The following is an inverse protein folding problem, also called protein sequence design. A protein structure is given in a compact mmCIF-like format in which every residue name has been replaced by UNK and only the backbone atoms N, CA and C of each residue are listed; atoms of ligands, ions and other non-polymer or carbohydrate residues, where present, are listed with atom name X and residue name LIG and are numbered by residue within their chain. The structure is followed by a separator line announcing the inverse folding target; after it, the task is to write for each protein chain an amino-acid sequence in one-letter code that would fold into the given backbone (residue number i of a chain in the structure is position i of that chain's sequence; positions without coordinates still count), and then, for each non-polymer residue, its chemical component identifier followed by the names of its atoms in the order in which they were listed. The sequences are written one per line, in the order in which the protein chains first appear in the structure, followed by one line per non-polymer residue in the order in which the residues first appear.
data_IF_624952789529
#
_entry.id   IF_624952789529
#
_cell.length_a   1.000
_cell.length_b   1.000
_cell.length_c   1.000
_cell.angle_alpha   90.00
_cell.angle_beta   90.00
_cell.angle_gamma   90.00
#
_symmetry.space_group_name_H-M   'P 1'
#
loop_
_entity.id
_entity.type
_entity.pdbx_description
1 polymer ?
#
# COMPACT_ATOMS: atom_id res chain seq x y z
N UNK A 1 -0.26 16.35 11.06
CA UNK A 1 -0.77 15.53 11.14
C UNK A 1 -0.70 14.32 9.86
N UNK A 2 -0.87 15.25 8.22
CA UNK A 2 -0.96 14.57 7.14
C UNK A 2 0.62 13.96 7.50
N UNK A 3 1.67 14.70 7.40
CA UNK A 3 2.83 14.43 7.52
C UNK A 3 2.76 12.76 8.42
N UNK A 4 2.88 12.77 9.62
CA UNK A 4 2.83 11.97 11.06
C UNK A 4 1.38 10.45 9.81
N UNK A 5 0.69 10.69 9.21
CA UNK A 5 -0.03 9.73 8.44
C UNK A 5 0.64 9.18 7.71
N UNK A 6 1.56 9.88 7.06
CA UNK A 6 2.20 9.65 5.98
C UNK A 6 3.42 8.58 6.06
N UNK A 7 4.18 9.08 7.64
CA UNK A 7 4.99 7.92 7.78
C UNK A 7 4.57 6.56 8.42
N UNK A 8 3.58 6.80 9.13
CA UNK A 8 3.13 5.54 9.43
C UNK A 8 2.27 4.38 7.53
N UNK A 9 1.97 4.95 7.08
CA UNK A 9 1.38 4.39 5.53
C UNK A 9 2.69 3.94 4.94
N UNK A 10 3.92 4.34 4.96
CA UNK A 10 5.11 4.39 4.96
C UNK A 10 5.94 3.32 5.52
N UNK A 11 5.56 3.34 6.71
CA UNK A 11 6.15 2.38 7.51
C UNK A 11 5.47 0.69 7.10
N UNK A 12 4.61 0.76 7.39
CA UNK A 12 3.18 -0.29 6.51
C UNK A 12 4.04 -1.16 5.22
N UNK A 13 4.98 -0.32 4.15
CA UNK A 13 5.73 -0.90 3.31
C UNK A 13 7.01 -1.19 3.24
N UNK A 14 7.68 -0.56 4.60
CA UNK A 14 9.10 -1.06 4.61
C UNK A 14 9.31 -2.60 4.81
N UNK A 15 8.85 -3.10 5.34
CA UNK A 15 9.18 -4.36 5.46
C UNK A 15 7.92 -5.34 5.03
N UNK A 16 6.64 -5.22 4.70
CA UNK A 16 5.54 -5.92 4.46
C UNK A 16 4.92 -7.01 5.28
N UNK A 17 4.36 -6.99 6.51
CA UNK A 17 4.50 -7.65 6.98
C UNK A 17 5.16 -7.80 8.39
N UNK A 18 6.38 -7.39 8.22
CA UNK A 18 7.47 -7.30 8.99
C UNK A 18 7.37 -6.61 10.55
N UNK A 19 8.00 -6.75 11.19
CA UNK A 19 8.20 -5.72 12.41
C UNK A 19 7.84 -4.08 12.70
N UNK A 20 8.26 -3.75 11.62
CA UNK A 20 7.89 -1.96 11.13
C UNK A 20 6.11 -2.00 10.90
N UNK A 21 6.02 -3.22 9.73
CA UNK A 21 4.41 -3.02 9.37
C UNK A 21 3.71 -3.14 10.43
N UNK A 22 3.86 -4.25 11.79
CA UNK A 22 3.22 -4.56 12.49
C UNK A 22 2.93 -3.35 13.74
N UNK A 23 4.47 -2.71 13.78
CA UNK A 23 4.51 -1.43 14.92
C UNK A 23 3.43 -0.47 14.49
N UNK A 24 3.21 0.05 13.35
CA UNK A 24 2.23 0.67 12.22
C UNK A 24 1.20 0.30 12.42
N UNK A 25 0.84 -1.05 12.17
CA UNK A 25 -0.67 -1.47 12.29
C UNK A 25 -0.89 -1.83 13.96
N UNK A 26 -0.63 -1.76 14.96
CA UNK A 26 -0.34 -1.87 16.58
C UNK A 26 -0.78 -0.36 16.68
N UNK A 27 -0.29 0.38 16.34
CA UNK A 27 -0.56 2.04 16.53
C UNK A 27 -1.69 2.71 16.21
N UNK A 28 -1.82 2.10 14.92
CA UNK A 28 -3.37 2.69 14.22
C UNK A 28 -4.53 1.62 14.71
N UNK A 29 -4.28 0.14 15.46
CA UNK A 29 -5.63 -0.46 16.29
C UNK A 29 -5.67 0.42 17.49
N UNK A 30 -4.53 0.91 18.66
CA UNK A 30 -4.62 1.35 19.48
C UNK A 30 -5.40 3.17 19.32
N UNK A 31 -5.25 3.83 18.26
CA UNK A 31 -5.67 4.93 17.83
C UNK A 31 -7.50 4.60 17.74
N UNK A 32 -7.86 3.58 17.43
CA UNK A 32 -9.30 3.46 17.31
C UNK A 32 -9.57 3.51 18.70
N UNK A 33 -9.19 2.93 19.94
CA UNK A 33 -9.09 3.18 20.94
C UNK A 33 -9.08 4.26 21.41
N UNK A 34 -8.94 4.91 20.74
CA UNK A 34 -7.94 6.25 21.46
C UNK A 34 -9.50 7.52 20.87
N UNK A 35 -9.60 6.87 19.77
CA UNK A 35 -10.94 7.50 19.37
C UNK A 35 -10.59 8.58 18.34
N UNK A 36 -9.48 8.09 17.52
CA UNK A 36 -8.81 8.71 16.53
C UNK A 36 -9.13 7.40 15.33
N UNK A 37 -9.53 8.07 14.17
CA UNK A 37 -10.04 6.94 13.23
C UNK A 37 -9.34 7.32 11.65
N UNK A 38 -8.24 8.87 11.77
CA UNK A 38 -7.82 8.95 10.38
C UNK A 38 -6.69 7.83 10.94
N UNK A 39 -5.96 7.83 11.54
CA UNK A 39 -4.65 6.73 11.56
C UNK A 39 -4.77 5.72 10.91
N UNK A 40 -6.09 5.28 11.74
CA UNK A 40 -6.17 4.07 11.27
C UNK A 40 -6.36 3.57 9.22
N UNK A 41 -7.00 4.41 8.95
CA UNK A 41 -7.21 4.73 7.66
C UNK A 41 -5.91 5.16 6.16
N UNK A 42 -5.06 5.70 7.25
CA UNK A 42 -3.90 5.92 6.63
C UNK A 42 -2.98 4.51 6.68
N UNK A 43 -2.94 3.45 8.57
CA UNK A 43 -2.34 2.07 8.14
C UNK A 43 -2.90 1.48 6.99
N UNK A 44 -4.35 1.27 6.56
CA UNK A 44 -4.82 0.47 5.86
C UNK A 44 -4.30 1.00 4.28
N UNK A 45 -4.39 2.00 4.13
CA UNK A 45 -4.46 2.32 2.59
C UNK A 45 -3.02 1.58 2.47
N UNK A 46 -2.20 1.75 3.45
CA UNK A 46 0.02 2.08 3.14
C UNK A 46 -0.31 0.59 3.17
N UNK A 47 -1.26 -0.37 3.63
CA UNK A 47 -0.81 -1.52 3.59
C UNK A 47 -1.43 -2.35 2.50
N UNK A 48 -2.21 -1.30 1.76
CA UNK A 48 -2.84 -1.90 0.35
C UNK A 48 -2.10 -1.31 -0.81
N UNK A 49 -1.27 -0.15 -0.85
CA UNK A 49 -0.35 0.16 -1.87
C UNK A 49 0.18 -0.81 -2.75
N UNK A 50 1.19 -1.16 -1.53
CA UNK A 50 1.86 -1.99 -2.28
C UNK A 50 2.06 -3.12 -3.31
N UNK A 51 1.01 -4.26 -2.75
CA UNK A 51 0.30 -5.43 -3.43
C UNK A 51 -0.30 -4.95 -5.26
N UNK A 52 -1.25 -3.53 -4.91
CA UNK A 52 -1.95 -2.99 -5.84
C UNK A 52 -1.21 -2.53 -6.69
N UNK A 53 0.09 -1.52 -6.17
CA UNK A 53 1.27 -1.18 -7.44
C UNK A 53 1.84 -1.73 -8.32
N UNK A 54 2.19 -3.10 -7.40
CA UNK A 54 3.04 -3.99 -8.07
C UNK A 54 2.43 -5.05 -9.10
N UNK A 55 1.03 -4.84 -8.93
CA UNK A 55 0.37 -6.02 -9.96
C UNK A 55 0.07 -4.64 -10.92
N UNK A 56 -0.41 -3.57 -10.81
CA UNK A 56 -0.68 -2.41 -11.99
C UNK A 56 1.03 -2.69 -12.68
N UNK A 57 2.13 -2.67 -12.06
CA UNK A 57 3.70 -2.49 -12.60
C UNK A 57 3.78 -3.93 -13.45
N UNK A 58 3.08 -4.93 -12.96
CA UNK A 58 3.47 -5.90 -13.62
C UNK A 58 2.36 -6.49 -15.42
N UNK A 59 1.37 -5.47 -15.03
CA UNK A 59 0.76 -5.34 -16.56
C UNK A 59 1.16 -4.22 -17.45
N UNK A 60 1.77 -3.23 -16.76
CA UNK A 60 1.84 -2.07 -17.64
C UNK A 60 3.55 -1.98 -18.09
N UNK A 61 4.30 -2.49 -17.41
CA UNK A 61 6.13 -2.62 -17.62
C UNK A 61 6.25 -3.74 -17.72
N UNK A 62 5.32 -4.78 -18.22
CA UNK A 62 6.20 -6.62 -18.43
C UNK A 62 7.65 -7.00 -18.94
N UNK A 63 8.06 -6.11 -19.26
CA UNK A 63 9.28 -6.01 -20.06
C UNK A 63 10.45 -5.75 -18.24
N UNK A 64 9.48 -5.30 -17.38
CA UNK A 64 10.66 -5.31 -16.13
C UNK A 64 10.32 -6.51 -15.10
N UNK A 65 9.81 -7.39 -15.60
CA UNK A 65 8.83 -8.72 -14.51
C UNK A 65 9.65 -9.57 -15.22
N UNK A 66 10.00 -10.51 -14.67
CA UNK A 66 9.59 -12.47 -15.14
C UNK A 66 8.29 -12.70 -15.17
N UNK A 67 8.24 -14.01 -15.90
CA UNK A 67 7.34 -14.68 -16.25
C UNK A 67 6.09 -15.06 -15.33
N UNK A 68 7.09 -15.46 -13.99
CA UNK A 68 6.33 -15.62 -12.91
C UNK A 68 5.91 -14.46 -12.18
N UNK A 69 6.80 -13.56 -11.88
CA UNK A 69 6.08 -12.13 -11.54
C UNK A 69 4.91 -11.68 -12.06
N UNK A 70 4.79 -12.15 -13.06
CA UNK A 70 3.68 -11.27 -14.14
C UNK A 70 2.44 -12.55 -14.13
N UNK A 71 2.66 -13.88 -13.38
CA UNK A 71 1.51 -14.65 -13.12
C UNK A 71 1.02 -14.55 -12.20
N UNK A 72 1.86 -13.96 -10.88
CA UNK A 72 1.73 -14.02 -9.72
C UNK A 72 0.95 -12.21 -9.38
N UNK A 73 0.97 -11.61 -10.75
CA UNK A 73 0.19 -10.22 -10.50
C UNK A 73 -1.25 -10.27 -9.89
N UNK A 74 -1.97 -10.61 -10.77
CA UNK A 74 -3.85 -10.66 -10.34
C UNK A 74 -3.54 -11.53 -8.80
N UNK A 75 -3.20 -12.07 -8.63
CA UNK A 75 -3.26 -12.77 -6.95
C UNK A 75 -3.18 -11.73 -6.06
N UNK A 76 -1.91 -10.91 -6.35
CA UNK A 76 -1.43 -10.21 -5.67
C UNK A 76 -2.32 -8.49 -5.92
N UNK A 77 -2.80 -8.50 -7.08
CA UNK A 77 -4.31 -7.55 -6.81
C UNK A 77 -5.29 -7.90 -5.93
N UNK A 78 -5.90 -8.67 -5.78
CA UNK A 78 -6.80 -9.52 -4.73
C UNK A 78 -6.00 -9.52 -3.58
N UNK A 79 -4.98 -9.47 -3.18
CA UNK A 79 -4.57 -9.75 -2.19
C UNK A 79 -4.30 -8.19 -1.14
N UNK A 80 -4.01 -7.10 -2.31
CA UNK A 80 -3.79 -5.53 -1.95
C UNK A 80 -4.91 -5.47 -1.75
N UNK A 81 -5.96 -5.96 -2.34
CA UNK A 81 -7.79 -4.94 -1.85
C UNK A 81 -7.93 -5.48 -0.82
N UNK A 82 -7.41 -6.85 -0.58
CA UNK A 82 -8.03 -7.66 0.77
C UNK A 82 -7.28 -7.04 2.33
N UNK A 83 -6.30 -5.98 2.25
CA UNK A 83 -5.41 -5.96 2.76
C UNK A 83 -4.09 -6.68 3.02
N UNK A 84 -3.58 -7.74 2.50
CA UNK A 84 -2.98 -8.38 2.47
C UNK A 84 -1.45 -8.17 1.90
N UNK A 85 -1.10 -7.07 2.77
CA UNK A 85 0.36 -6.69 1.70
C UNK A 85 1.43 -7.52 1.87
N UNK A 86 1.84 -8.71 2.29
CA UNK A 86 2.35 -9.76 2.15
C UNK A 86 2.94 -10.58 0.86
N UNK A 87 1.88 -10.12 0.12
CA UNK A 87 1.38 -10.45 -1.75
C UNK A 87 2.45 -10.15 -2.24
N UNK A 88 2.95 -8.78 -1.30
CA UNK A 88 4.35 -7.99 -2.36
C UNK A 88 5.87 -8.52 -1.68
N UNK A 89 5.91 -9.34 -1.10
CA UNK A 89 6.81 -10.19 -0.32
C UNK A 89 8.08 -10.23 -1.49
N UNK A 90 7.50 -11.25 -2.30
CA UNK A 90 8.21 -12.07 -3.69
C UNK A 90 8.82 -11.26 -4.15
N UNK A 91 7.96 -9.97 -4.90
CA UNK A 91 9.15 -9.13 -5.83
C UNK A 91 9.69 -8.26 -4.82
N UNK A 92 9.08 -8.17 -3.69
CA UNK A 92 10.23 -7.21 -2.86
C UNK A 92 11.61 -7.84 -2.49
N UNK A 93 11.36 -9.28 -2.45
CA UNK A 93 12.92 -9.79 -2.13
C UNK A 93 13.47 -10.28 -3.33
N UNK A 94 13.09 -10.45 -4.60
CA UNK A 94 13.92 -10.16 -5.97
C UNK A 94 14.54 -9.09 -6.24
N UNK A 95 14.02 -7.95 -5.62
CA UNK A 95 14.59 -6.42 -5.93
C UNK A 95 14.64 -5.59 -4.71
N UNK A 96 14.82 -5.58 -3.75
CA UNK A 96 14.77 -4.58 -2.33
C UNK A 96 15.04 -3.20 -2.54
N UNK A 97 15.88 -3.24 -3.22
CA UNK A 97 16.31 -1.60 -3.66
C UNK A 97 15.66 -0.67 -4.52
N UNK A 98 14.53 -1.37 -5.61
CA UNK A 98 13.90 -0.47 -6.18
C UNK A 98 12.26 -0.96 -5.60
N UNK A 99 11.85 -1.99 -5.37
CA UNK A 99 10.37 -2.34 -4.70
C UNK A 99 10.28 -1.43 -3.64
N UNK A 100 11.07 -1.66 -3.35
CA UNK A 100 10.47 -0.75 -1.18
C UNK A 100 10.72 0.09 -1.29
N UNK A 101 11.64 1.26 -1.87
CA UNK A 101 11.33 2.76 -2.17
C UNK A 101 10.45 3.03 -2.53
N UNK A 102 10.02 2.80 -4.22
CA UNK A 102 8.31 3.08 -4.77
C UNK A 102 7.49 2.55 -3.94
N UNK A 103 7.49 1.50 -3.21
CA UNK A 103 6.00 1.65 -2.48
C UNK A 103 5.95 2.22 -1.16
N UNK A 104 7.07 2.58 -0.26
CA UNK A 104 7.18 3.30 0.75
C UNK A 104 7.08 4.83 0.06
N UNK A 105 7.30 5.52 -0.88
CA UNK A 105 6.77 6.81 -1.39
C UNK A 105 5.27 6.86 -1.57
N UNK A 106 4.99 5.58 -2.46
CA UNK A 106 3.37 5.88 -3.39
C UNK A 106 2.42 5.18 -1.88
N UNK A 107 2.88 4.68 -0.70
CA UNK A 107 1.97 4.09 0.48
C UNK A 107 2.14 5.55 1.31
N UNK A 108 3.25 6.34 1.68
CA UNK A 108 2.93 7.62 2.43
C UNK A 108 2.21 8.41 1.47
N UNK A 109 2.26 8.85 -0.16
CA UNK A 109 1.51 9.59 -0.34
C UNK A 109 0.13 9.31 -0.24
N UNK A 110 -0.40 8.05 -0.31
CA UNK A 110 -1.81 7.63 0.10
C UNK A 110 -1.92 7.82 1.27
N UNK A 111 -1.31 7.83 2.32
CA UNK A 111 -2.06 7.79 3.66
C UNK A 111 -1.83 9.39 4.09
N UNK A 112 -0.88 10.36 3.60
CA UNK A 112 -0.99 11.83 3.34
C UNK A 112 -2.49 12.41 3.42
N UNK A 113 -2.95 11.77 1.71
CA UNK A 113 -4.09 12.15 0.96
C UNK A 113 -5.40 11.56 1.75
N UNK A 114 -5.34 10.46 2.47
CA UNK A 114 -6.33 9.72 3.03
C UNK A 114 -6.38 10.62 4.82
N UNK A 115 -5.35 11.54 5.10
CA UNK A 115 -5.46 12.26 6.20
C UNK A 115 -6.14 13.73 5.41
N UNK A 116 -5.52 14.21 4.70
CA UNK A 116 -6.21 15.37 3.83
C UNK A 116 -7.67 15.34 3.57
N UNK A 117 -8.29 14.42 3.30
CA UNK A 117 -9.23 14.49 2.57
C UNK A 117 -10.09 13.69 3.79
N UNK A 118 -10.04 13.88 4.91
CA UNK A 118 -10.41 13.71 6.30
C UNK A 118 -11.06 11.78 6.37
N UNK A 119 -10.07 10.77 5.97
CA UNK A 119 -10.58 9.46 5.93
C UNK A 119 -10.86 8.88 7.43
N UNK A 120 -11.56 8.27 7.61
CA UNK A 120 -11.54 7.62 9.23
C UNK A 120 -12.25 6.15 8.76
N UNK A 121 -11.64 5.57 9.85
CA UNK A 121 -11.45 4.06 9.77
C UNK A 121 -11.83 3.16 11.06
N UNK A 122 -13.01 2.68 11.75
CA UNK A 122 -13.19 2.55 12.39
C UNK A 122 -12.69 0.72 12.78
N UNK A 123 -12.51 -0.12 11.42
CA UNK A 123 -12.41 -1.30 11.48
C UNK A 123 -10.89 -1.41 11.08
N UNK A 124 -10.13 -2.21 12.45
CA UNK A 124 -8.94 -2.73 12.14
C UNK A 124 -8.22 -3.48 11.04
N UNK A 125 -9.01 -4.46 10.36
CA UNK A 125 -8.96 -5.02 9.20
C UNK A 125 -9.80 -5.24 8.11
N UNK A 126 -9.45 -5.44 6.82
CA UNK A 126 -11.19 -5.60 6.10
C UNK A 126 -10.43 -5.08 4.54
N UNK A 127 -9.65 -4.30 4.43
CA UNK A 127 -9.23 -3.60 3.16
C UNK A 127 -10.33 -3.22 1.97
N UNK A 128 -10.96 -3.72 1.22
CA UNK A 128 -11.86 -2.77 -0.29
C UNK A 128 -13.39 -3.27 0.82
N UNK A 129 -13.50 -4.33 1.41
CA UNK A 129 -14.36 -4.87 1.91
C UNK A 129 -15.31 -3.98 3.37
N UNK A 130 -14.42 -3.60 4.03
CA UNK A 130 -14.61 -2.22 4.89
C UNK A 130 -15.01 -1.01 4.47
N UNK A 131 -14.71 -0.51 3.45
CA UNK A 131 -14.97 0.45 2.57
C UNK A 131 -16.28 1.69 2.88
N UNK A 132 -17.36 0.67 2.78
CA UNK A 132 -18.42 1.63 2.91
C UNK A 132 -18.88 1.76 4.48
N UNK A 133 -17.46 1.54 5.57
CA UNK A 133 -17.63 1.97 7.03
C UNK A 133 -16.64 3.40 7.08
N UNK A 134 -15.69 3.57 5.62
CA UNK A 134 -15.25 4.37 6.00
C UNK A 134 -15.68 5.61 5.95
N UNK A 135 -15.06 6.94 6.73
CA UNK A 135 -15.52 8.52 6.61
C UNK A 135 -15.01 8.99 5.36
N UNK A 136 -15.48 9.29 4.00
CA UNK A 136 -15.36 9.75 3.02
C UNK A 136 -14.95 8.46 2.14
N UNK A 137 -15.74 7.59 1.27
CA UNK A 137 -15.32 6.45 0.84
C UNK A 137 -14.43 6.32 -0.32
N UNK A 138 -15.50 7.38 -0.92
CA UNK A 138 -14.62 7.89 -2.45
C UNK A 138 -13.20 7.98 -2.19
N UNK A 139 -13.35 9.39 -1.68
CA UNK A 139 -11.68 10.47 -1.56
C UNK A 139 -10.41 9.17 -0.96
N UNK A 140 -11.12 8.32 0.03
CA UNK A 140 -10.18 6.93 0.25
C UNK A 140 -10.03 6.06 -0.92
N UNK A 141 -10.95 5.78 -1.85
CA UNK A 141 -10.40 5.37 -3.34
C UNK A 141 -9.93 6.09 -3.88
N UNK A 142 -9.86 7.70 -4.03
CA UNK A 142 -9.16 7.81 -4.82
C UNK A 142 -7.63 7.82 -4.52
N UNK A 143 -7.33 8.22 -3.06
CA UNK A 143 -6.14 8.16 -2.38
C UNK A 143 -5.40 7.05 -2.51
N UNK A 144 -6.26 5.82 -2.66
CA UNK A 144 -5.44 4.51 -2.70
C UNK A 144 -5.28 4.64 -4.45
N UNK A 145 -5.76 5.15 -5.15
CA UNK A 145 -5.49 5.39 -6.66
C UNK A 145 -4.28 5.86 -7.38
N UNK A 146 -4.28 7.16 -6.70
CA UNK A 146 -3.34 7.92 -6.79
C UNK A 146 -1.72 7.61 -6.43
N UNK A 147 -2.10 6.72 -5.29
CA UNK A 147 -0.64 6.14 -4.38
C UNK A 147 -0.05 5.53 -5.15
N UNK A 148 -1.08 3.75 -5.55
CA UNK A 148 -0.84 2.81 -6.61
C UNK A 148 -0.01 3.93 -7.45
N UNK A 149 -0.66 4.20 -8.32
CA UNK A 149 -0.20 4.96 -10.14
C UNK A 149 0.91 5.77 -9.44
N UNK A 150 1.44 6.25 -8.46
CA UNK A 150 2.91 6.60 -8.01
C UNK A 150 3.69 5.89 -7.96
N UNK A 151 3.79 5.02 -6.98
CA UNK A 151 4.49 3.88 -6.78
C UNK A 151 4.61 3.06 -8.13
N UNK A 152 3.55 2.55 -8.86
CA UNK A 152 3.45 1.71 -9.89
C UNK A 152 4.66 2.51 -11.12
N UNK A 153 4.11 4.25 -11.11
CA UNK A 153 5.05 4.52 -12.17
C UNK A 153 6.73 4.57 -11.73
N UNK A 154 6.73 4.93 -10.08
CA UNK A 154 8.55 4.94 -9.62
C UNK A 154 8.83 3.28 -10.27
N UNK A 155 8.41 2.06 -9.85
CA UNK A 155 8.56 0.82 -10.02
C UNK A 155 8.92 0.91 -11.49
N UNK A 156 8.28 1.26 -12.74
CA UNK A 156 8.37 1.65 -13.97
C UNK A 156 9.50 2.18 -14.39
N UNK A 157 10.01 3.17 -13.31
CA UNK A 157 11.72 4.06 -13.53
C UNK A 157 12.74 3.56 -13.08
N UNK A 158 12.53 3.01 -12.03
CA UNK A 158 13.45 2.56 -11.10
C UNK A 158 13.90 0.80 -11.49
N UNK A 159 12.98 -0.10 -11.32
CA UNK A 159 13.27 -1.82 -12.06
C UNK A 159 14.06 -1.59 -13.25
N UNK A 160 15.19 -2.01 -13.33
CA UNK A 160 15.75 -2.19 -14.55
C UNK A 160 14.42 -3.34 -15.24
N UNK A 161 15.28 -3.64 -16.70
CA UNK A 161 14.81 -3.80 -17.90
C UNK A 161 14.95 -5.69 -17.04
N UNK A 162 14.76 -6.40 -17.21
CA UNK A 162 14.85 -8.17 -17.17
C UNK A 162 15.16 -8.75 -18.47
N UNK A 163 16.63 -8.98 -18.43
CA UNK A 163 16.97 -9.79 -20.01
C UNK A 163 16.71 -10.98 -19.89
N UNK A 164 15.55 -11.44 -20.54
CA UNK A 164 15.38 -13.33 -20.52
C UNK A 164 16.29 -13.54 -21.56
#
# INVERSE_FOLDING_TARGET
WARRCGEESGMMSVDMGGPVNKAAYVFGTASIAAGNYNIMAAVMIGGMVPPIAIALATIFFKNKFTAEERKAGPTNFIMGLSFITEGAIPFAASDPLHVLPACVVGSAVAGGLSMAFGCTLMAPHGGIFVVPTIGNPLMYLVALVIGSFIACGLLGLLKKKVSE
#
